data_IF_480742156235
#
_entry.id   IF_480742156235
#
_cell.length_a   1.000
_cell.length_b   1.000
_cell.length_c   1.000
_cell.angle_alpha   90.00
_cell.angle_beta   90.00
_cell.angle_gamma   90.00
#
_symmetry.space_group_name_H-M   'P 1'
#
loop_
_entity.id
_entity.type
_entity.pdbx_description
1 polymer ?
#
# COMPACT_ATOMS: atom_id res chain seq x y z
N UNK A 1 1.90 27.78 -5.10
CA UNK A 1 1.51 27.41 -3.73
C UNK A 1 1.86 25.90 -3.38
N UNK A 2 2.49 25.36 -2.61
CA UNK A 2 3.09 24.15 -1.87
C UNK A 2 2.08 23.89 -1.14
N UNK A 3 1.16 22.77 -1.42
CA UNK A 3 0.00 21.89 -0.36
C UNK A 3 1.31 22.07 0.92
N UNK A 4 0.63 22.52 1.93
CA UNK A 4 0.43 21.90 3.17
C UNK A 4 0.32 20.55 3.54
N UNK A 5 1.83 20.11 3.65
CA UNK A 5 1.89 18.66 4.11
C UNK A 5 1.22 17.91 5.28
N UNK A 6 0.77 16.82 5.06
CA UNK A 6 -0.22 16.31 6.64
C UNK A 6 1.12 15.47 7.28
N UNK A 7 1.50 16.01 8.19
CA UNK A 7 2.27 14.40 8.87
C UNK A 7 1.94 13.59 9.23
N UNK A 8 0.64 13.40 9.75
CA UNK A 8 0.24 11.93 10.03
C UNK A 8 -0.26 11.27 8.67
N UNK A 9 -0.32 11.41 7.60
CA UNK A 9 -0.05 10.58 6.44
C UNK A 9 0.96 9.90 5.81
N UNK A 10 2.39 10.75 6.26
CA UNK A 10 3.64 10.16 6.43
C UNK A 10 4.01 9.66 7.42
N UNK A 11 3.30 9.42 8.64
CA UNK A 11 3.16 8.79 9.03
C UNK A 11 2.76 7.25 9.12
N UNK A 12 1.61 7.63 8.27
CA UNK A 12 0.43 6.45 8.11
C UNK A 12 1.63 5.48 6.81
N UNK A 13 2.53 6.18 6.15
CA UNK A 13 2.97 5.46 5.25
C UNK A 13 3.71 5.03 5.96
N UNK A 14 4.69 5.21 6.54
CA UNK A 14 5.78 4.67 7.57
C UNK A 14 4.98 3.25 8.21
N UNK A 15 3.94 3.73 9.14
CA UNK A 15 3.30 2.59 9.75
C UNK A 15 3.17 1.09 8.43
N UNK A 16 2.53 1.48 7.67
CA UNK A 16 2.01 1.01 6.17
C UNK A 16 3.68 -0.09 5.42
N UNK A 17 4.20 0.35 5.86
CA UNK A 17 5.89 -0.16 4.94
C UNK A 17 6.20 -0.85 6.26
N UNK A 18 6.53 -0.64 7.54
CA UNK A 18 6.58 -1.36 8.41
C UNK A 18 5.93 -2.48 8.89
N UNK A 19 4.95 -2.55 8.42
CA UNK A 19 3.67 -3.47 8.68
C UNK A 19 4.43 -4.40 7.29
N UNK A 20 4.32 -4.26 6.11
CA UNK A 20 4.99 -5.16 4.88
C UNK A 20 6.26 -5.31 4.87
N UNK A 21 6.89 -4.57 5.93
CA UNK A 21 8.09 -5.28 6.16
C UNK A 21 8.25 -6.48 7.02
N UNK A 22 7.74 -6.61 8.03
CA UNK A 22 6.78 -7.57 9.08
C UNK A 22 6.26 -8.72 8.81
N UNK A 23 5.48 -8.30 7.85
CA UNK A 23 4.99 -9.38 7.12
C UNK A 23 5.60 -10.23 5.96
N UNK A 24 6.41 -10.04 4.83
CA UNK A 24 7.35 -10.18 4.07
C UNK A 24 8.56 -10.69 4.84
N UNK A 25 8.78 -10.76 5.75
CA UNK A 25 9.63 -11.58 6.58
C UNK A 25 9.80 -13.10 6.63
N UNK A 26 8.34 -13.33 6.99
CA UNK A 26 7.93 -14.76 6.78
C UNK A 26 7.79 -15.63 5.40
N UNK A 27 7.95 -15.01 4.01
CA UNK A 27 8.56 -15.51 2.86
C UNK A 27 9.86 -15.52 2.78
N UNK A 28 11.00 -15.59 3.75
CA UNK A 28 11.78 -15.41 3.82
C UNK A 28 12.82 -17.11 4.85
N UNK A 29 12.00 -16.67 6.28
CA UNK A 29 11.96 -17.50 7.20
C UNK A 29 10.46 -18.14 7.49
N UNK A 30 11.00 -19.57 7.80
CA UNK A 30 9.63 -20.34 8.72
C UNK A 30 8.88 -20.01 9.72
N UNK A 31 7.89 -19.47 10.04
CA UNK A 31 7.44 -18.69 10.74
C UNK A 31 6.10 -19.08 11.53
N UNK A 32 5.71 -18.96 12.72
CA UNK A 32 4.44 -20.06 13.00
C UNK A 32 4.14 -18.91 14.09
N UNK A 33 3.14 -20.30 14.90
CA UNK A 33 2.66 -19.48 16.28
C UNK A 33 1.36 -18.41 15.67
N UNK A 34 2.25 -17.48 16.97
CA UNK A 34 1.60 -15.97 17.01
C UNK A 34 1.53 -15.34 15.62
N UNK A 35 2.25 -15.58 14.70
CA UNK A 35 3.04 -14.76 13.43
C UNK A 35 1.54 -14.53 12.38
N UNK A 36 1.26 -16.15 13.06
CA UNK A 36 0.01 -16.03 11.57
C UNK A 36 -1.28 -15.27 11.53
N UNK A 37 -1.70 -15.46 12.93
CA UNK A 37 -2.62 -14.52 12.63
C UNK A 37 -2.30 -13.04 13.02
N UNK A 38 -1.11 -12.61 12.82
CA UNK A 38 -0.75 -11.58 12.52
C UNK A 38 -0.62 -11.03 11.26
N UNK A 39 -0.30 -11.85 10.72
CA UNK A 39 0.45 -12.15 8.99
C UNK A 39 -1.02 -11.71 8.42
N UNK A 40 -2.20 -12.67 8.71
CA UNK A 40 -3.68 -12.50 7.87
C UNK A 40 -4.23 -11.18 8.49
N UNK A 41 -3.70 -10.68 9.80
CA UNK A 41 -4.29 -9.28 9.81
C UNK A 41 -3.78 -8.08 9.30
N UNK A 42 -2.08 -8.24 9.02
CA UNK A 42 -1.17 -7.20 7.88
C UNK A 42 -1.63 -7.15 6.19
N UNK A 43 -2.29 -8.59 6.25
CA UNK A 43 -2.22 -9.04 4.92
C UNK A 43 -4.02 -7.91 4.63
N UNK A 44 -4.72 -8.26 5.07
CA UNK A 44 -5.73 -7.49 4.86
C UNK A 44 -6.00 -5.69 4.64
N UNK A 45 -4.89 -4.94 5.26
CA UNK A 45 -5.58 -3.98 4.74
C UNK A 45 -3.65 -3.36 4.70
N UNK A 46 -2.68 -3.95 4.65
CA UNK A 46 -1.40 -2.93 4.26
C UNK A 46 -1.37 -2.24 3.10
N UNK A 47 -1.63 -3.20 2.04
CA UNK A 47 -1.84 -2.30 0.70
C UNK A 47 -2.89 -1.58 0.37
N UNK A 48 -4.20 -1.64 0.49
CA UNK A 48 -5.25 -1.06 0.95
C UNK A 48 -4.79 0.35 1.55
N UNK A 49 -4.38 0.69 2.37
CA UNK A 49 -3.83 1.39 2.87
C UNK A 49 -3.04 2.39 2.51
N UNK A 50 -2.74 2.50 1.04
CA UNK A 50 -1.56 3.33 0.37
C UNK A 50 -2.73 3.64 -0.32
N UNK A 51 -3.72 3.12 -0.75
CA UNK A 51 -4.67 3.59 -1.74
C UNK A 51 -5.63 4.50 -1.08
N UNK A 52 -6.01 4.52 0.36
CA UNK A 52 -6.76 4.45 0.98
C UNK A 52 -6.02 6.62 0.85
N UNK A 53 -4.81 6.30 1.70
CA UNK A 53 -3.58 7.41 1.77
C UNK A 53 -3.52 8.52 0.91
N UNK A 54 -3.71 7.83 -0.69
CA UNK A 54 -3.67 8.71 -2.18
C UNK A 54 -5.34 9.50 -1.58
N UNK A 55 -5.78 8.94 -1.19
CA UNK A 55 -7.81 9.28 -1.21
C UNK A 55 -8.07 10.68 -0.28
N UNK A 56 -6.99 10.40 0.80
CA UNK A 56 -6.71 11.41 1.75
C UNK A 56 -6.36 12.54 1.21
N UNK A 57 -5.32 12.82 0.22
CA UNK A 57 -4.95 13.79 -0.23
C UNK A 57 -5.45 14.17 -1.46
N UNK A 58 -5.91 13.25 -2.31
CA UNK A 58 -6.42 13.97 -3.16
C UNK A 58 -8.27 14.25 -3.24
N UNK A 59 -8.43 15.19 -2.79
CA UNK A 59 -10.05 15.23 -2.59
C UNK A 59 -10.92 15.71 -4.01
N UNK A 60 -9.95 16.62 -4.60
CA UNK A 60 -10.61 17.61 -6.03
C UNK A 60 -9.54 17.21 -7.31
N UNK A 61 -10.37 17.54 -8.27
CA UNK A 61 -9.48 17.07 -9.80
C UNK A 61 -8.58 17.81 -9.60
N UNK A 62 -7.42 17.08 -10.19
CA UNK A 62 -5.96 17.83 -10.62
C UNK A 62 -5.82 18.75 -11.51
N UNK A 63 -6.49 18.73 -12.47
CA UNK A 63 -6.55 19.61 -13.59
C UNK A 63 -7.61 20.03 -14.02
N UNK A 64 -7.90 20.70 -15.00
CA UNK A 64 -9.31 21.82 -16.11
C UNK A 64 -9.53 20.82 -16.85
N UNK A 65 -10.52 19.87 -17.03
CA UNK A 65 -10.94 19.08 -18.02
C UNK A 65 -10.80 19.98 -19.35
N UNK A 66 -11.69 21.01 -19.79
CA UNK A 66 -11.57 21.67 -20.91
C UNK A 66 -9.93 22.40 -21.22
N UNK A 67 -8.69 22.19 -20.33
CA UNK A 67 -7.42 22.86 -20.40
C UNK A 67 -6.13 21.12 -20.78
N UNK A 68 -6.28 21.40 -22.15
CA UNK A 68 -5.82 19.93 -22.42
C UNK A 68 -4.35 20.02 -21.71
N UNK A 69 -3.39 21.14 -22.00
CA UNK A 69 -1.95 21.52 -21.23
C UNK A 69 -2.25 20.87 -19.54
N UNK A 70 -2.89 21.09 -18.70
CA UNK A 70 -3.12 21.09 -17.51
C UNK A 70 -3.43 19.69 -17.48
N UNK A 71 -4.34 18.74 -18.64
CA UNK A 71 -4.34 17.13 -18.69
C UNK A 71 -2.66 16.55 -18.98
N UNK A 72 -2.07 17.02 -19.92
CA UNK A 72 -1.19 16.19 -20.36
C UNK A 72 0.17 16.36 -19.27
N UNK A 73 0.13 17.88 -18.65
CA UNK A 73 1.19 18.07 -18.18
C UNK A 73 0.76 17.19 -16.47
N UNK A 74 -0.83 16.67 -16.00
CA UNK A 74 -1.07 16.07 -14.92
C UNK A 74 -0.57 14.42 -15.33
N UNK A 75 -0.83 13.92 -16.62
CA UNK A 75 -0.35 12.46 -17.01
C UNK A 75 0.96 12.30 -17.03
N UNK A 76 1.69 13.64 -17.29
CA UNK A 76 3.37 13.47 -17.75
C UNK A 76 4.04 13.33 -15.69
N UNK A 77 3.31 13.86 -15.04
CA UNK A 77 3.68 14.38 -13.97
C UNK A 77 3.48 12.53 -13.10
N UNK A 78 2.51 11.95 -13.24
CA UNK A 78 2.33 10.78 -12.73
C UNK A 78 2.75 9.42 -12.94
N UNK A 79 2.98 9.72 -14.85
CA UNK A 79 4.46 8.58 -15.55
C UNK A 79 5.45 8.84 -14.76
N UNK A 80 5.94 9.93 -14.92
CA UNK A 80 7.21 9.96 -14.17
C UNK A 80 7.64 9.83 -12.82
N UNK A 81 6.46 9.92 -12.12
CA UNK A 81 6.07 10.12 -10.58
C UNK A 81 6.22 8.39 -10.31
N UNK A 82 5.22 7.39 -10.83
CA UNK A 82 5.46 5.80 -10.43
C UNK A 82 5.91 4.67 -11.67
N UNK A 83 5.37 5.45 -13.29
CA UNK A 83 6.12 4.49 -14.33
C UNK A 83 7.50 4.41 -14.77
N UNK A 84 8.08 5.88 -14.52
CA UNK A 84 9.76 5.56 -14.31
C UNK A 84 10.43 4.50 -13.28
N UNK A 85 10.10 5.43 -12.27
CA UNK A 85 10.91 4.46 -11.19
C UNK A 85 10.15 3.09 -11.42
N UNK A 86 8.99 2.72 -11.17
CA UNK A 86 8.90 1.35 -11.39
C UNK A 86 9.56 0.40 -12.58
N UNK A 87 9.89 1.08 -13.97
CA UNK A 87 10.94 0.59 -15.28
C UNK A 87 12.34 0.20 -14.40
N UNK A 88 12.93 1.65 -14.24
CA UNK A 88 14.19 2.01 -13.36
C UNK A 88 14.33 0.36 -12.27
N UNK A 89 13.14 0.02 -11.28
CA UNK A 89 13.64 -0.32 -10.54
C UNK A 89 13.49 -1.91 -10.63
N UNK A 90 12.64 -2.39 -11.84
CA UNK A 90 12.86 -3.76 -12.68
C UNK A 90 14.24 -4.13 -13.29
N UNK A 91 14.55 -2.92 -14.06
CA UNK A 91 16.00 -3.04 -14.75
C UNK A 91 16.85 -3.28 -13.23
N UNK A 92 16.95 -2.43 -12.18
CA UNK A 92 17.75 -2.74 -11.04
C UNK A 92 17.61 -4.47 -10.72
N UNK A 93 16.48 -4.80 -10.78
CA UNK A 93 16.39 -5.83 -10.42
C UNK A 93 16.65 -7.55 -11.26
N UNK A 94 17.19 -7.06 -12.31
CA UNK A 94 17.36 -8.65 -13.48
C UNK A 94 18.50 -8.01 -14.27
N UNK A 95 19.38 -9.69 -14.17
CA UNK A 95 20.45 -9.00 -15.15
C UNK A 95 20.11 -9.47 -16.66
N UNK A 96 19.07 -10.62 -16.81
CA UNK A 96 18.42 -10.74 -18.19
C UNK A 96 17.18 -10.35 -18.46
N UNK A 97 17.19 -9.24 -19.41
CA UNK A 97 16.68 -8.51 -20.73
C UNK A 97 15.83 -9.12 -21.84
N UNK A 98 15.19 -10.52 -21.71
CA UNK A 98 14.61 -11.31 -22.57
C UNK A 98 13.31 -10.56 -22.86
N UNK A 99 12.38 -11.75 -23.28
CA UNK A 99 11.17 -11.23 -23.51
C UNK A 99 10.30 -11.05 -22.40
N UNK A 100 10.47 -12.35 -21.71
CA UNK A 100 10.08 -12.38 -19.99
C UNK A 100 10.26 -11.42 -19.41
N UNK A 101 11.02 -10.90 -19.36
CA UNK A 101 11.35 -9.12 -18.51
C UNK A 101 10.15 -8.26 -19.06
N UNK A 102 10.52 -8.51 -20.57
CA UNK A 102 9.78 -7.13 -20.88
C UNK A 102 7.79 -7.61 -20.87
N UNK A 103 7.37 -8.37 -20.66
CA UNK A 103 6.25 -9.38 -20.63
C UNK A 103 5.95 -9.17 -18.86
N UNK A 104 6.90 -9.26 -18.04
CA UNK A 104 6.65 -9.13 -16.37
C UNK A 104 6.68 -7.42 -16.17
N UNK A 105 6.82 -6.98 -17.14
CA UNK A 105 7.04 -4.96 -16.99
C UNK A 105 5.87 -4.56 -17.54
N UNK A 106 5.53 -5.40 -18.93
CA UNK A 106 4.11 -4.98 -19.25
C UNK A 106 2.64 -5.45 -18.24
N UNK A 107 3.11 -6.63 -17.49
CA UNK A 107 2.00 -6.88 -17.19
C UNK A 107 1.89 -6.58 -15.66
N UNK A 108 3.09 -5.72 -15.25
CA UNK A 108 3.25 -5.20 -13.58
C UNK A 108 3.71 -5.94 -12.85
N UNK A 109 4.50 -7.07 -13.04
CA UNK A 109 4.89 -7.69 -11.89
C UNK A 109 3.89 -8.64 -11.21
N UNK A 110 3.08 -8.71 -11.60
CA UNK A 110 2.13 -9.88 -11.23
C UNK A 110 2.26 -10.93 -10.50
N UNK A 111 2.61 -11.30 -9.54
CA UNK A 111 3.57 -12.64 -7.83
C UNK A 111 2.49 -13.81 -9.01
N UNK A 112 0.99 -13.94 -10.01
CA UNK A 112 0.87 -14.60 -10.10
C UNK A 112 1.48 -15.59 -11.24
N UNK A 113 1.84 -14.66 -12.35
CA UNK A 113 2.36 -14.58 -13.49
C UNK A 113 4.21 -15.72 -13.78
N UNK A 114 4.36 -16.05 -11.91
CA UNK A 114 5.42 -16.55 -12.13
C UNK A 114 6.88 -16.40 -13.14
N UNK A 115 6.50 -14.58 -13.33
CA UNK A 115 7.44 -14.45 -14.44
C UNK A 115 9.38 -13.95 -13.71
N UNK A 116 10.36 -14.79 -13.89
CA UNK A 116 11.19 -14.74 -13.32
C UNK A 116 12.19 -13.52 -13.59
N UNK A 117 13.11 -13.46 -12.82
CA UNK A 117 13.90 -11.80 -13.08
C UNK A 117 13.43 -10.69 -13.01
N UNK A 118 12.32 -10.47 -12.54
CA UNK A 118 11.39 -8.74 -11.81
C UNK A 118 10.63 -9.11 -10.45
N UNK A 119 10.90 -8.17 -10.14
CA UNK A 119 10.51 -7.40 -8.82
C UNK A 119 9.20 -7.62 -8.54
N UNK A 120 8.41 -8.92 -8.10
CA UNK A 120 7.18 -8.99 -7.45
C UNK A 120 6.91 -7.85 -6.68
N UNK A 121 7.35 -7.13 -5.87
CA UNK A 121 6.92 -6.47 -5.40
C UNK A 121 6.58 -5.02 -5.73
N UNK A 122 6.55 -4.38 -6.73
CA UNK A 122 6.70 -3.17 -8.13
C UNK A 122 5.39 -3.27 -8.70
N UNK A 123 4.36 -4.65 -8.67
CA UNK A 123 3.07 -4.46 -9.19
C UNK A 123 2.48 -2.99 -8.31
N UNK A 124 2.52 -2.62 -7.18
CA UNK A 124 1.78 -1.77 -6.52
C UNK A 124 1.82 -0.35 -7.37
N UNK A 125 2.98 -0.14 -8.17
CA UNK A 125 3.61 1.22 -8.87
C UNK A 125 2.78 0.88 -10.08
N UNK A 126 2.59 0.58 -11.08
CA UNK A 126 1.38 0.41 -11.96
C UNK A 126 0.00 0.67 -11.82
N UNK A 127 -0.11 -0.54 -10.72
CA UNK A 127 -1.72 -0.20 -10.59
C UNK A 127 -2.22 1.27 -9.90
N UNK A 128 -1.54 1.57 -8.85
CA UNK A 128 -1.76 2.97 -8.47
C UNK A 128 -1.73 3.84 -9.67
N UNK A 129 -0.84 3.52 -10.53
CA UNK A 129 -0.85 4.23 -11.77
C UNK A 129 -2.19 4.67 -12.01
N UNK A 130 -2.95 3.41 -12.74
CA UNK A 130 -4.08 2.66 -13.27
C UNK A 130 -5.23 3.52 -12.27
N UNK A 131 -5.07 2.96 -10.75
CA UNK A 131 -6.25 3.84 -9.95
C UNK A 131 -6.26 5.02 -10.12
N UNK A 132 -5.17 5.94 -9.93
CA UNK A 132 -4.82 7.29 -9.77
C UNK A 132 -5.74 7.59 -11.11
N UNK A 133 -5.40 7.39 -12.64
CA UNK A 133 -6.90 7.68 -13.78
C UNK A 133 -8.11 7.43 -13.19
N UNK A 134 -8.51 6.29 -13.13
CA UNK A 134 -9.72 6.52 -12.73
C UNK A 134 -10.38 7.10 -12.13
N UNK A 135 -9.54 7.58 -11.07
CA UNK A 135 -10.63 8.15 -9.53
C UNK A 135 -10.39 9.63 -10.39
N UNK A 136 -9.07 10.00 -11.06
CA UNK A 136 -9.45 11.25 -11.53
C UNK A 136 -10.55 11.60 -12.39
N UNK A 137 -10.82 10.39 -13.17
CA UNK A 137 -11.77 10.40 -14.21
C UNK A 137 -12.85 11.13 -13.65
N UNK A 138 -13.22 9.89 -12.01
CA UNK A 138 -14.16 9.90 -11.34
C UNK A 138 -14.72 11.27 -10.50
N UNK A 139 -13.21 12.26 -9.79
CA UNK A 139 -13.69 13.24 -9.43
C UNK A 139 -13.67 14.67 -10.85
N UNK A 140 -13.54 14.18 -12.25
CA UNK A 140 -14.11 15.21 -13.20
C UNK A 140 -15.66 15.12 -13.55
N UNK A 141 -16.24 13.42 -13.51
CA UNK A 141 -17.75 13.76 -13.75
C UNK A 141 -18.45 14.15 -12.46
N UNK A 142 -17.78 13.90 -10.84
CA UNK A 142 -17.82 14.62 -9.42
C UNK A 142 -18.35 16.01 -9.73
N UNK A 143 -17.36 16.78 -10.36
CA UNK A 143 -17.62 18.38 -10.59
C UNK A 143 -18.89 18.60 -11.09
N UNK A 144 -19.69 17.80 -11.98
CA UNK A 144 -21.30 18.46 -12.83
C UNK A 144 -22.09 17.78 -11.40
N UNK A 145 -21.72 16.96 -10.25
CA UNK A 145 -22.97 16.68 -9.49
C UNK A 145 -23.12 17.59 -7.96
N UNK A 146 -24.57 17.71 -8.24
CA UNK A 146 -24.43 19.11 -6.51
C UNK A 146 -25.46 17.90 -5.66
N UNK A 147 -25.22 18.70 -4.53
CA UNK A 147 -26.03 18.67 -2.75
C UNK A 147 -26.13 17.31 -2.68
N UNK A 148 -27.14 16.52 -2.50
CA UNK A 148 -26.97 14.82 -2.14
C UNK A 148 -26.87 13.99 -2.70
N UNK A 149 -27.02 14.53 -4.41
CA UNK A 149 -26.66 13.25 -5.45
C UNK A 149 -25.21 13.12 -5.41
N UNK A 150 -23.91 13.80 -5.10
CA UNK A 150 -22.99 13.76 -4.39
C UNK A 150 -22.33 12.40 -3.61
N UNK A 151 -23.13 12.25 -2.91
CA UNK A 151 -23.24 10.79 -1.74
C UNK A 151 -23.52 9.61 -2.22
N UNK A 152 -24.80 9.69 -3.49
CA UNK A 152 -25.43 8.67 -4.17
C UNK A 152 -23.96 8.15 -4.95
N UNK A 153 -23.83 9.28 -6.24
CA UNK A 153 -22.62 8.77 -7.47
C UNK A 153 -21.03 8.49 -6.59
N UNK A 154 -20.76 8.76 -5.58
CA UNK A 154 -20.00 8.13 -4.63
C UNK A 154 -19.68 6.69 -4.27
N UNK A 155 -20.92 6.48 -3.87
CA UNK A 155 -21.95 5.37 -3.59
C UNK A 155 -22.04 4.33 -4.83
N UNK A 156 -22.24 4.34 -5.81
CA UNK A 156 -22.78 4.12 -6.85
C UNK A 156 -21.31 3.81 -8.24
N UNK A 157 -20.07 4.96 -7.90
CA UNK A 157 -18.78 5.04 -8.47
C UNK A 157 -17.74 3.71 -7.55
N UNK A 158 -18.18 3.53 -6.26
CA UNK A 158 -17.50 2.38 -5.59
C UNK A 158 -17.89 0.62 -5.83
N UNK A 159 -19.13 0.81 -5.75
CA UNK A 159 -20.14 -0.31 -6.57
C UNK A 159 -19.59 -0.75 -7.92
N UNK A 160 -19.56 0.08 -8.94
CA UNK A 160 -18.95 0.07 -10.18
C UNK A 160 -17.70 -0.17 -9.93
N UNK A 161 -17.35 0.05 -9.69
CA UNK A 161 -15.72 0.06 -9.81
C UNK A 161 -15.20 -1.44 -8.74
N UNK A 162 -15.61 -1.72 -7.43
CA UNK A 162 -15.73 -2.85 -7.10
C UNK A 162 -16.25 -4.10 -7.76
N UNK A 163 -17.36 -4.09 -8.57
CA UNK A 163 -17.99 -4.78 -9.70
C UNK A 163 -17.12 -5.10 -10.93
N UNK A 164 -16.48 -3.96 -11.15
CA UNK A 164 -16.05 -4.28 -12.53
C UNK A 164 -14.53 -5.02 -12.20
N UNK A 165 -13.97 -4.87 -11.01
CA UNK A 165 -12.78 -5.92 -10.47
C UNK A 165 -13.00 -7.05 -10.24
N UNK A 166 -14.26 -7.50 -9.44
CA UNK A 166 -14.61 -8.86 -9.47
C UNK A 166 -15.07 -9.38 -10.70
N UNK A 167 -15.16 -8.79 -11.72
CA UNK A 167 -15.55 -9.46 -13.05
C UNK A 167 -13.98 -9.40 -13.68
N UNK A 168 -13.20 -8.19 -13.58
CA UNK A 168 -12.11 -8.79 -14.45
C UNK A 168 -11.17 -10.02 -13.49
N UNK A 169 -11.19 -9.93 -12.19
CA UNK A 169 -10.33 -11.18 -11.74
C UNK A 169 -11.14 -12.52 -12.05
N UNK A 170 -12.74 -12.49 -12.18
CA UNK A 170 -13.05 -13.99 -12.66
C UNK A 170 -12.68 -14.27 -14.52
N UNK A 171 -12.35 -13.16 -14.95
CA UNK A 171 -11.82 -13.48 -16.80
C UNK A 171 -10.37 -13.01 -16.55
N UNK A 172 -9.50 -13.47 -15.39
CA UNK A 172 -8.31 -12.84 -15.98
C UNK A 172 -7.36 -13.85 -16.73
N UNK A 173 -6.95 -13.15 -17.68
CA UNK A 173 -5.72 -14.08 -18.93
C UNK A 173 -4.82 -14.77 -17.80
N UNK A 174 -4.06 -14.85 -18.56
CA UNK A 174 -3.17 -16.20 -18.15
C UNK A 174 -1.98 -15.23 -18.30
N UNK A 175 -1.42 -14.33 -18.90
CA UNK A 175 -1.04 -13.03 -18.30
C UNK A 175 -1.04 -11.79 -17.24
N UNK A 176 -2.73 -12.65 -16.66
CA UNK A 176 -3.12 -11.24 -16.02
C UNK A 176 -3.36 -10.02 -16.51
N UNK A 177 -4.26 -9.25 -15.97
CA UNK A 177 -4.33 -7.47 -16.64
C UNK A 177 -3.28 -6.38 -16.59
N UNK A 178 -2.93 -5.69 -18.19
CA UNK A 178 -1.79 -4.67 -17.98
C UNK A 178 -1.71 -3.88 -16.69
N UNK A 179 -0.96 -3.85 -16.52
CA UNK A 179 -0.38 -2.83 -15.07
C UNK A 179 -2.02 -3.39 -14.09
N UNK A 180 -1.93 -4.73 -13.84
CA UNK A 180 -2.90 -5.09 -12.69
C UNK A 180 -4.07 -4.09 -12.64
N UNK A 181 -5.06 -3.77 -14.19
CA UNK A 181 -6.14 -3.02 -14.08
C UNK A 181 -7.25 -3.80 -13.00
N UNK A 182 -7.76 -4.75 -13.14
CA UNK A 182 -8.36 -5.33 -12.09
C UNK A 182 -7.92 -4.86 -10.85
N UNK A 183 -7.23 -5.11 -10.07
CA UNK A 183 -6.68 -4.31 -9.18
C UNK A 183 -6.82 -2.99 -9.14
N UNK A 184 -6.34 -2.09 -10.00
CA UNK A 184 -6.47 -0.59 -9.99
C UNK A 184 -8.19 -0.25 -9.80
N UNK A 185 -9.34 -1.10 -10.39
CA UNK A 185 -10.63 -0.92 -9.88
C UNK A 185 -10.38 -0.68 -8.67
N UNK A 186 -10.04 -2.31 -7.61
CA UNK A 186 -10.44 -2.42 -6.36
C UNK A 186 -9.41 -1.24 -5.49
N UNK A 187 -8.44 -0.84 -5.71
CA UNK A 187 -7.99 0.39 -5.51
C UNK A 187 -8.45 1.71 -5.51
N UNK A 188 -9.60 1.99 -6.53
CA UNK A 188 -9.82 3.39 -6.84
C UNK A 188 -11.25 3.40 -5.62
N UNK A 189 -11.58 1.76 -5.29
CA UNK A 189 -13.11 2.04 -4.10
C UNK A 189 -11.96 2.18 -2.77
N UNK A 190 -10.62 1.93 -2.65
CA UNK A 190 -10.01 2.50 -1.74
C UNK A 190 -10.04 3.98 -1.47
N UNK A 191 -9.37 4.35 -2.57
CA UNK A 191 -9.02 6.09 -3.08
C UNK A 191 -10.79 6.88 -2.63
N UNK A 192 -11.70 6.15 -2.89
CA UNK A 192 -13.30 7.12 -2.71
C UNK A 192 -12.93 6.75 -0.74
N UNK A 193 -13.01 5.41 -0.34
CA UNK A 193 -12.80 5.39 0.78
C UNK A 193 -12.15 6.26 1.36
N UNK A 194 -10.79 6.69 1.14
CA UNK A 194 -9.85 7.80 1.91
C UNK A 194 -10.47 8.75 1.71
N UNK A 195 -11.39 9.11 0.47
CA UNK A 195 -12.09 10.62 1.02
C UNK A 195 -12.68 10.93 2.04
N UNK A 196 -13.58 9.81 2.35
CA UNK A 196 -14.46 9.90 3.60
C UNK A 196 -13.76 9.48 4.58
N UNK A 197 -12.91 8.72 5.13
CA UNK A 197 -11.69 8.61 6.37
C UNK A 197 -11.42 9.94 6.43
N UNK A 198 -10.44 10.84 5.46
CA UNK A 198 -9.94 12.09 6.11
C UNK A 198 -11.78 13.06 6.88
N UNK A 199 -12.40 12.68 6.45
CA UNK A 199 -13.40 13.69 7.05
C UNK A 199 -13.70 13.12 8.33
N UNK A 200 -13.41 12.11 8.64
CA UNK A 200 -13.62 11.26 10.04
C UNK A 200 -12.50 11.42 10.80
N UNK A 201 -11.33 11.29 11.03
CA UNK A 201 -10.21 11.93 10.98
C UNK A 201 -9.49 13.03 11.67
N UNK A 202 -9.91 14.21 10.71
CA UNK A 202 -9.76 15.18 10.69
C UNK A 202 -11.43 15.59 11.74
N UNK A 203 -12.57 14.90 12.04
CA UNK A 203 -13.18 15.26 13.38
C UNK A 203 -12.92 14.60 14.55
N UNK A 204 -11.91 13.00 14.85
CA UNK A 204 -11.87 12.77 15.69
C UNK A 204 -10.84 13.49 16.70
N UNK A 205 -9.63 13.94 15.31
CA UNK A 205 -8.14 14.76 16.10
C UNK A 205 -8.74 15.84 16.70
N UNK A 206 -10.15 16.53 16.70
CA UNK A 206 -10.85 17.74 17.84
C UNK A 206 -11.30 16.85 19.06
N UNK A 207 -10.70 15.89 19.02
CA UNK A 207 -11.62 15.27 20.60
C UNK A 207 -10.71 15.38 21.47
N UNK A 208 -10.69 14.65 22.79
CA UNK A 208 -9.57 14.06 23.80
C UNK A 208 -9.36 13.31 23.27
N UNK A 209 -7.59 13.33 23.59
CA UNK A 209 -7.03 12.24 23.15
C UNK A 209 -7.47 11.34 23.73
N UNK A 210 -7.75 10.86 25.15
CA UNK A 210 -8.24 9.20 25.67
C UNK A 210 -9.04 8.91 24.81
N UNK A 211 -10.37 9.84 24.34
CA UNK A 211 -11.29 9.68 23.31
C UNK A 211 -11.06 8.13 22.05
N UNK A 212 -9.78 9.59 21.49
CA UNK A 212 -8.68 9.10 20.41
C UNK A 212 -8.32 7.40 20.64
N UNK A 213 -7.79 7.47 21.51
CA UNK A 213 -7.18 6.33 21.38
C UNK A 213 -8.08 4.69 22.24
N UNK A 214 -9.24 5.27 22.69
CA UNK A 214 -10.03 4.44 23.19
C UNK A 214 -10.64 3.68 21.84
N UNK A 215 -10.93 5.18 21.04
CA UNK A 215 -11.89 4.54 19.79
C UNK A 215 -10.82 3.54 18.43
N UNK A 216 -9.53 4.02 18.34
CA UNK A 216 -8.17 3.42 18.17
C UNK A 216 -8.19 2.04 18.05
N UNK A 217 -8.65 1.85 19.47
CA UNK A 217 -8.39 0.63 20.19
C UNK A 217 -9.62 -0.58 19.83
N UNK A 218 -10.73 -0.01 19.74
CA UNK A 218 -11.64 -0.50 19.74
C UNK A 218 -11.90 -0.96 17.93
N UNK A 219 -11.20 0.06 16.95
CA UNK A 219 -11.27 -0.01 15.80
C UNK A 219 -10.11 -1.11 15.18
N UNK A 220 -9.24 -1.22 16.34
CA UNK A 220 -8.16 -2.44 16.04
C UNK A 220 -8.74 -3.80 16.76
N UNK A 221 -9.31 -3.82 17.16
CA UNK A 221 -9.95 -5.11 17.64
C UNK A 221 -11.08 -5.25 16.54
N UNK A 222 -11.51 -4.27 16.28
CA UNK A 222 -13.10 -4.78 15.39
C UNK A 222 -11.92 -5.35 13.84
N UNK A 223 -11.39 -4.52 13.84
CA UNK A 223 -10.62 -4.84 12.22
C UNK A 223 -9.41 -5.91 12.21
N UNK A 224 -9.26 -6.60 13.08
CA UNK A 224 -8.15 -7.88 13.49
C UNK A 224 -9.42 -9.12 13.47
N UNK A 225 -10.69 -8.94 13.62
CA UNK A 225 -11.99 -10.11 14.02
C UNK A 225 -12.57 -9.72 12.62
N UNK A 226 -12.73 -8.49 11.73
CA UNK A 226 -12.81 -8.70 10.40
C UNK A 226 -11.80 -9.75 9.33
N UNK A 227 -10.26 -9.39 9.26
CA UNK A 227 -9.16 -9.66 8.75
C UNK A 227 -9.30 -11.43 9.48
N UNK A 228 -9.61 -11.82 10.25
CA UNK A 228 -10.00 -13.54 10.80
C UNK A 228 -10.93 -14.48 9.92
N UNK A 229 -12.28 -13.33 9.55
CA UNK A 229 -13.28 -14.08 9.18
C UNK A 229 -13.06 -14.17 8.04
N UNK A 230 -12.50 -12.97 7.31
CA UNK A 230 -12.16 -12.86 5.82
C UNK A 230 -11.34 -13.62 5.35
N UNK A 231 -10.82 -14.42 5.87
CA UNK A 231 -9.77 -15.62 5.62
C UNK A 231 -9.82 -16.08 4.08
N UNK A 232 -9.09 -16.34 3.21
CA UNK A 232 -9.68 -17.17 2.14
C UNK A 232 -9.55 -17.84 1.81
N UNK A 233 -10.70 -18.97 1.36
CA UNK A 233 -10.02 -20.38 0.89
C UNK A 233 -9.54 -21.01 0.00
N UNK A 234 -8.61 -20.32 -0.81
CA UNK A 234 -7.46 -20.34 -1.76
C UNK A 234 -6.27 -20.24 -0.86
N UNK A 235 -6.26 -19.29 -0.06
CA UNK A 235 -4.88 -18.78 0.29
C UNK A 235 -5.23 -18.70 1.72
N UNK A 236 -3.92 -18.43 2.52
CA UNK A 236 -4.16 -18.57 4.37
C UNK A 236 -4.22 -17.49 4.61
N UNK A 237 -4.23 -16.35 3.47
CA UNK A 237 -4.00 -14.70 3.84
C UNK A 237 -4.87 -14.37 2.50
N UNK A 238 -5.00 -12.87 2.47
CA UNK A 238 -5.70 -11.67 1.61
C UNK A 238 -4.12 -11.48 0.78
N UNK A 239 -4.63 -11.59 -0.33
CA UNK A 239 -3.32 -10.91 -1.57
C UNK A 239 -3.76 -10.08 -2.61
N UNK A 240 -3.84 -8.93 -2.21
CA UNK A 240 -4.13 -8.08 -2.96
C UNK A 240 -3.64 -7.79 -4.50
N UNK A 241 -2.35 -8.26 -4.88
CA UNK A 241 -1.84 -8.36 -5.80
C UNK A 241 -2.10 -9.39 -6.83
N UNK A 242 -2.83 -10.47 -6.03
CA UNK A 242 -3.56 -11.58 -6.83
C UNK A 242 -5.23 -11.74 -7.56
N UNK A 243 -5.86 -10.59 -6.36
CA UNK A 243 -6.83 -10.45 -6.35
C UNK A 243 -7.45 -10.85 -5.71
N UNK A 244 -6.66 -11.71 -4.20
CA UNK A 244 -7.41 -12.77 -3.56
C UNK A 244 -8.03 -11.97 -2.33
N UNK A 245 -8.92 -11.25 -2.20
CA UNK A 245 -9.97 -10.56 -1.27
C UNK A 245 -10.26 -11.02 0.23
N UNK A 246 -10.40 -12.34 0.69
CA UNK A 246 -10.87 -13.08 1.13
C UNK A 246 -12.11 -13.72 0.64
N UNK A 247 -12.93 -14.32 1.60
CA UNK A 247 -13.99 -15.03 1.58
C UNK A 247 -15.10 -14.16 0.99
N UNK A 248 -15.30 -12.75 1.69
CA UNK A 248 -16.33 -11.73 1.09
C UNK A 248 -15.64 -10.31 0.93
N UNK A 249 -15.67 -9.64 -0.29
CA UNK A 249 -15.11 -8.98 -0.81
C UNK A 249 -15.52 -7.36 0.09
N UNK A 250 -16.57 -7.57 0.11
CA UNK A 250 -17.30 -6.10 1.33
C UNK A 250 -16.84 -6.12 2.60
N UNK A 251 -16.68 -7.45 3.06
CA UNK A 251 -15.43 -7.70 4.37
C UNK A 251 -14.34 -6.95 4.43
N UNK A 252 -13.51 -8.00 3.24
CA UNK A 252 -12.18 -7.06 2.68
C UNK A 252 -12.39 -5.65 2.87
N UNK A 253 -13.06 -5.01 2.03
CA UNK A 253 -13.21 -3.53 2.28
C UNK A 253 -13.13 -2.91 3.39
N UNK A 254 -14.10 -3.51 4.32
CA UNK A 254 -14.62 -2.33 5.34
C UNK A 254 -13.45 -2.87 6.60
N UNK A 255 -12.52 -3.96 6.43
CA UNK A 255 -11.81 -4.44 7.58
C UNK A 255 -10.71 -3.54 6.90
N UNK A 256 -10.51 -2.99 6.12
CA UNK A 256 -9.24 -2.55 4.83
C UNK A 256 -9.37 -1.29 5.78
N UNK A 257 -10.65 -0.13 5.45
CA UNK A 257 -11.04 0.98 6.12
C UNK A 257 -10.65 0.79 7.44
N UNK A 258 -11.46 -0.01 8.31
CA UNK A 258 -11.55 0.10 9.56
C UNK A 258 -9.77 0.06 10.10
N UNK A 259 -9.27 -0.74 9.75
CA UNK A 259 -7.76 -0.83 9.80
C UNK A 259 -6.99 0.09 9.88
N UNK A 260 -7.17 0.51 8.68
CA UNK A 260 -6.85 2.01 8.27
C UNK A 260 -6.55 3.06 9.02
N UNK A 261 -8.14 3.51 9.60
CA UNK A 261 -8.91 4.60 10.21
C UNK A 261 -7.90 4.57 11.43
N UNK A 262 -8.07 3.39 12.18
CA UNK A 262 -7.53 3.10 13.39
C UNK A 262 -6.02 3.15 13.56
N UNK A 263 -4.88 2.89 12.28
CA UNK A 263 -3.50 2.96 11.84
C UNK A 263 -3.52 4.71 11.97
N UNK A 264 -4.28 5.37 11.42
CA UNK A 264 -4.32 6.62 11.02
C UNK A 264 -4.45 7.70 12.35
N UNK A 265 -5.36 7.21 13.25
CA UNK A 265 -5.46 7.71 14.31
C UNK A 265 -4.30 7.81 15.19
N UNK A 266 -3.44 6.38 15.33
CA UNK A 266 -2.08 6.17 16.24
C UNK A 266 -1.23 6.95 15.73
N UNK A 267 -1.26 7.28 13.72
CA UNK A 267 -0.08 7.70 13.12
C UNK A 267 -0.59 9.10 13.67
N UNK A 268 -1.35 9.87 13.72
CA UNK A 268 -1.85 11.12 14.12
C UNK A 268 -1.74 11.37 16.01
N UNK A 269 -1.43 10.57 16.54
CA UNK A 269 -0.42 10.73 17.90
C UNK A 269 1.31 10.68 17.98
N UNK A 270 1.58 10.10 17.16
CA UNK A 270 2.97 9.73 16.45
C UNK A 270 3.38 11.52 15.68
N UNK A 271 2.64 11.68 15.17
CA UNK A 271 2.61 12.89 14.23
C UNK A 271 3.31 14.30 14.93
N UNK A 272 2.28 14.23 16.22
CA UNK A 272 3.09 15.06 16.98
C UNK A 272 4.42 15.25 17.66
N UNK A 273 5.06 14.56 17.80
CA UNK A 273 6.10 13.89 18.63
C UNK A 273 7.42 13.56 17.33
N UNK A 274 7.09 13.07 16.34
CA UNK A 274 8.34 12.43 15.50
C UNK A 274 8.08 12.78 14.12
N UNK A 275 9.33 13.69 13.46
CA UNK A 275 9.68 13.84 12.36
C UNK A 275 10.21 12.55 11.57
N UNK A 276 11.41 12.01 12.04
CA UNK A 276 12.14 10.82 11.63
C UNK A 276 10.73 9.91 11.10
N UNK A 277 10.32 9.43 11.59
CA UNK A 277 9.33 8.27 11.21
C UNK A 277 8.86 9.12 10.09
N UNK A 278 7.92 10.29 10.04
CA UNK A 278 7.25 11.28 9.02
C UNK A 278 8.27 11.07 7.94
N UNK A 279 9.90 11.19 7.50
CA UNK A 279 10.40 11.64 6.81
C UNK A 279 10.84 10.26 6.02
N UNK A 280 10.64 8.98 6.91
CA UNK A 280 10.80 7.75 6.26
C UNK A 280 10.01 7.40 5.54
N UNK A 281 8.33 7.41 6.41
CA UNK A 281 7.13 7.53 5.14
C UNK A 281 7.23 8.60 3.92
N UNK A 282 7.45 9.20 4.13
CA UNK A 282 7.76 10.22 2.87
C UNK A 282 8.56 9.10 1.83
N UNK A 283 9.34 9.16 2.06
CA UNK A 283 10.48 8.04 1.16
C UNK A 283 9.89 6.72 1.06
N UNK A 284 8.81 6.06 1.83
CA UNK A 284 8.55 4.30 1.13
C UNK A 284 8.35 3.76 0.36
N UNK A 285 8.14 4.58 -1.00
CA UNK A 285 8.43 4.20 -2.35
C UNK A 285 9.95 3.51 -2.28
N UNK A 286 10.77 3.71 -1.72
CA UNK A 286 12.45 3.50 -1.83
C UNK A 286 12.46 2.25 -0.90
N UNK A 287 11.71 2.08 0.21
CA UNK A 287 12.13 1.44 0.61
C UNK A 287 11.25 -0.02 0.17
N UNK A 288 10.05 0.16 -0.51
CA UNK A 288 9.37 -0.57 -0.75
C UNK A 288 9.87 -1.50 -2.31
N UNK A 289 10.59 -0.86 -3.00
CA UNK A 289 11.59 -1.13 -4.14
C UNK A 289 12.77 -1.73 -4.08
N UNK A 290 13.43 -1.91 -2.71
CA UNK A 290 14.48 -2.38 -2.08
C UNK A 290 14.63 -3.65 -1.33
N UNK A 291 13.31 -3.49 -0.14
CA UNK A 291 13.52 -4.16 0.89
C UNK A 291 14.17 -5.87 0.81
N UNK A 292 13.72 -6.23 -0.78
CA UNK A 292 13.74 -7.66 -0.83
C UNK A 292 15.32 -8.03 -1.25
N UNK A 293 16.01 -6.84 -1.88
CA UNK A 293 17.76 -7.01 -1.54
C UNK A 293 18.23 -6.93 -0.17
N UNK A 294 17.81 -6.05 0.57
CA UNK A 294 18.19 -5.80 1.56
C UNK A 294 17.66 -7.83 2.50
N UNK A 295 16.66 -7.58 2.97
CA UNK A 295 16.26 -8.92 3.73
C UNK A 295 17.31 -10.29 3.37
N UNK A 296 17.66 -10.40 2.61
CA UNK A 296 18.95 -12.37 2.96
C UNK A 296 19.79 -12.03 4.10
N UNK A 297 20.53 -10.33 3.82
CA UNK A 297 21.56 -10.04 4.55
C UNK A 297 20.83 -9.57 6.34
N UNK A 298 19.51 -8.43 6.08
CA UNK A 298 18.98 -8.34 7.31
C UNK A 298 18.43 -9.69 7.96
N UNK A 299 18.03 -10.34 7.52
CA UNK A 299 17.83 -12.31 8.08
C UNK A 299 18.39 -12.48 8.60
N UNK A 300 19.48 -13.05 7.41
CA UNK A 300 20.71 -13.90 8.30
C UNK A 300 21.26 -12.88 9.67
N UNK A 301 21.05 -11.70 9.95
CA UNK A 301 22.06 -11.17 10.62
C UNK A 301 20.57 -11.40 12.01
N UNK A 302 19.68 -11.65 11.68
CA UNK A 302 18.62 -11.61 12.90
C UNK A 302 18.53 -12.97 13.46
N UNK A 303 18.83 -13.78 12.52
CA UNK A 303 19.07 -15.68 12.31
C UNK A 303 20.45 -15.81 13.40
N UNK A 304 21.39 -15.05 13.34
CA UNK A 304 22.61 -15.57 13.37
C UNK A 304 22.84 -15.08 15.54
N UNK A 305 21.91 -13.60 15.09
CA UNK A 305 21.89 -13.64 17.19
C UNK A 305 20.67 -13.55 17.83
N UNK A 306 19.54 -14.36 17.24
CA UNK A 306 18.16 -14.75 18.15
C UNK A 306 18.27 -16.39 17.78
N UNK A 307 18.98 -16.90 17.13
CA UNK A 307 19.05 -18.40 16.76
C UNK A 307 18.85 -19.42 17.87
N UNK A 308 19.36 -18.89 19.46
CA UNK A 308 19.37 -19.68 20.86
C UNK A 308 18.04 -19.46 20.67
N UNK A 309 17.20 -18.37 20.68
CA UNK A 309 15.85 -18.04 21.40
C UNK A 309 15.20 -18.74 20.34
N UNK A 310 15.23 -18.58 18.95
CA UNK A 310 14.75 -19.37 18.37
C UNK A 310 14.30 -20.95 17.97
N UNK A 311 15.80 -21.32 18.58
CA UNK A 311 15.56 -23.54 19.53
C UNK A 311 14.79 -23.29 20.13
N UNK A 312 14.94 -22.79 21.34
CA UNK A 312 13.93 -22.51 22.72
C UNK A 312 12.30 -22.26 22.53
N UNK A 313 12.07 -22.95 21.11
CA UNK A 313 10.28 -22.68 21.15
C UNK A 313 10.17 -21.04 21.36
N UNK A 314 9.55 -20.68 20.33
CA UNK A 314 8.44 -20.24 20.48
C UNK A 314 8.03 -18.35 20.11
N UNK A 315 6.49 -18.24 20.44
CA UNK A 315 6.14 -16.99 20.60
C UNK A 315 6.70 -16.09 20.10
N UNK A 316 8.11 -15.79 21.27
CA UNK A 316 8.68 -14.69 21.35
C UNK A 316 9.46 -14.20 19.91
N UNK A 317 10.30 -15.75 19.33
CA UNK A 317 10.93 -15.38 18.22
C UNK A 317 10.33 -14.78 17.26
N UNK A 318 9.15 -15.63 17.09
CA UNK A 318 8.20 -15.33 15.82
C UNK A 318 8.05 -13.79 15.37
N UNK A 319 7.85 -13.20 16.63
CA UNK A 319 7.37 -11.72 16.97
C UNK A 319 9.34 -11.07 16.48
N UNK A 320 10.41 -11.19 17.19
CA UNK A 320 11.48 -10.71 17.64
C UNK A 320 12.07 -10.49 16.20
N UNK A 321 12.09 -11.79 15.00
CA UNK A 321 12.61 -12.05 14.18
C UNK A 321 12.09 -10.64 12.86
N UNK A 322 11.20 -10.79 12.93
CA UNK A 322 10.68 -9.75 11.93
C UNK A 322 10.28 -8.03 12.28
N UNK A 323 10.19 -8.19 13.66
CA UNK A 323 10.40 -6.69 14.29
C UNK A 323 11.72 -6.56 13.71
N UNK A 324 12.87 -7.32 14.44
CA UNK A 324 14.55 -6.85 14.02
C UNK A 324 14.64 -6.77 12.28
N UNK A 325 14.13 -7.52 11.76
CA UNK A 325 14.54 -6.95 10.20
C UNK A 325 14.07 -5.95 9.81
N UNK A 326 12.63 -5.78 10.24
CA UNK A 326 11.89 -4.37 10.15
C UNK A 326 13.08 -2.99 10.24
N UNK A 327 13.83 -3.40 11.47
CA UNK A 327 14.52 -2.06 12.32
C UNK A 327 15.80 -2.12 11.65
N UNK A 328 16.19 -2.97 11.37
CA UNK A 328 17.69 -3.09 10.31
C UNK A 328 17.23 -3.04 9.09
N UNK A 329 16.04 -3.07 8.76
CA UNK A 329 15.94 -2.84 7.18
C UNK A 329 15.76 -1.10 7.02
N UNK A 330 15.23 -0.44 7.50
CA UNK A 330 15.10 1.12 7.78
C UNK A 330 16.23 1.65 8.04
N UNK A 331 16.83 0.94 8.96
CA UNK A 331 18.31 1.71 9.32
C UNK A 331 19.31 1.59 8.16
N UNK A 332 19.09 0.62 7.41
CA UNK A 332 19.81 0.41 6.09
C UNK A 332 19.33 1.06 5.12
N UNK A 333 17.90 1.35 4.97
CA UNK A 333 17.53 2.21 4.24
C UNK A 333 17.75 4.26 4.22
N UNK A 334 17.83 4.07 5.30
CA UNK A 334 18.13 5.68 5.73
C UNK A 334 19.31 6.46 4.58
N UNK A 335 20.81 5.66 4.83
CA UNK A 335 22.17 6.27 3.89
C UNK A 335 21.02 5.79 2.52
N UNK A 336 20.86 5.05 1.80
CA UNK A 336 20.09 4.81 0.72
C UNK A 336 19.34 5.99 0.26
N UNK A 337 18.27 6.40 0.87
CA UNK A 337 17.53 7.55 0.95
C UNK A 337 18.12 8.74 0.37
N UNK A 338 19.11 9.02 1.76
CA UNK A 338 19.91 10.00 1.50
C UNK A 338 20.57 10.41 0.32
N UNK A 339 21.23 8.95 -0.36
CA UNK A 339 21.79 8.67 -1.74
C UNK A 339 20.97 8.56 -2.99
N UNK A 340 19.66 8.52 -2.96
CA UNK A 340 19.19 8.46 -3.75
C UNK A 340 18.35 10.16 -4.30
N UNK A 341 18.07 10.70 -2.74
CA UNK A 341 17.15 11.74 -2.63
C UNK A 341 18.36 12.65 -3.58
N UNK A 342 19.26 12.67 -3.29
CA UNK A 342 20.64 13.84 -3.53
C UNK A 342 21.22 13.72 -4.76
N UNK A 343 21.44 11.93 -5.71
CA UNK A 343 21.90 11.71 -6.34
C UNK A 343 21.04 11.19 -7.89
N UNK A 344 19.85 10.54 -7.64
CA UNK A 344 18.92 9.63 -7.83
C UNK A 344 17.46 9.98 -8.11
N UNK A 345 16.96 11.22 -8.04
CA UNK A 345 15.80 11.26 -7.75
C UNK A 345 14.70 11.06 -8.07
N UNK A 346 15.11 10.67 -9.74
CA UNK A 346 14.12 9.86 -10.29
C UNK A 346 13.49 8.32 -10.43
N UNK A 347 14.53 7.70 -9.22
CA UNK A 347 14.39 6.31 -8.87
C UNK A 347 12.95 6.62 -7.41
N UNK A 348 12.44 7.97 -7.40
CA UNK A 348 10.97 8.32 -6.24
C UNK A 348 10.22 8.77 -7.14
N UNK A 349 10.29 9.25 -8.14
CA UNK A 349 9.50 9.98 -9.10
C UNK A 349 9.58 11.03 -8.91
N UNK A 350 10.65 11.55 -9.03
CA UNK A 350 11.07 13.21 -8.74
C UNK A 350 12.35 13.55 -9.82
N UNK A 351 12.24 14.51 -10.41
CA UNK A 351 12.83 15.26 -11.67
C UNK A 351 13.76 16.54 -10.51
#
# INVERSE_FOLDING_TARGET
>A
MSKKRIAYIDILKFLGIALLLFEHTGNWVQLGGIYNPIKVWICSFHMPLFFIAYGMVVRNCSFKVKNLNEVLVFLEKRFVGLIIPYFLWCCIYTSNYGVDFFKGVAYGTNPSLGIAGTNQVLWFLPAIFLATLIYQLLLVLSTKINGRNVIVYWGVSMLLCGGISLLLKKFTPEWGWWFGLDIAFSGCVFMISGRYLRKIIDWLEQRNEKIVVLVAIVLLIIGVKCAWHNEPVESWVTIMACGIYGKNYILFILGACINTLAIALVGGAIAKKDRILAWIGENSLIIMAIHYIIFPYSINICNTYLSEIYWNQHCISNILIPLGNVIITCLVCIPIIFFVNRYMPILKGKR
#
